data_IF_153772909215
#
_entry.id   IF_153772909215
#
_cell.length_a   1.000
_cell.length_b   1.000
_cell.length_c   1.000
_cell.angle_alpha   90.00
_cell.angle_beta   90.00
_cell.angle_gamma   90.00
#
_symmetry.space_group_name_H-M   'P 1'
#
loop_
_entity.id
_entity.type
_entity.pdbx_description
1 polymer ?
#
# COMPACT_ATOMS: atom_id res chain seq x y z
N UNK A 1 -8.68 15.23 -4.70
CA UNK A 1 -8.08 14.78 -6.14
C UNK A 1 -6.75 13.59 -4.90
N UNK A 2 -6.38 12.40 -5.64
CA UNK A 2 -5.27 11.83 -5.43
C UNK A 2 -4.52 11.62 -6.27
N UNK A 3 -3.22 11.88 -5.88
CA UNK A 3 -1.97 12.05 -6.75
C UNK A 3 -1.62 10.72 -7.25
N UNK A 4 -1.23 10.01 -8.45
CA UNK A 4 -1.04 8.82 -9.03
C UNK A 4 0.46 8.81 -8.36
N UNK A 5 1.17 7.67 -8.45
CA UNK A 5 2.42 7.46 -7.74
C UNK A 5 3.50 7.43 -9.16
N UNK A 6 4.85 8.14 -9.21
CA UNK A 6 5.43 7.72 -10.39
C UNK A 6 5.03 9.07 -11.12
N UNK A 7 4.50 10.04 -11.12
CA UNK A 7 4.33 10.85 -11.59
C UNK A 7 4.42 12.41 -11.27
N UNK A 8 4.40 13.28 -12.39
CA UNK A 8 5.10 14.80 -12.16
C UNK A 8 3.97 15.55 -12.47
N UNK A 9 3.33 16.33 -11.61
CA UNK A 9 2.40 17.80 -11.33
C UNK A 9 3.22 19.16 -11.42
N UNK A 10 2.65 19.93 -11.64
CA UNK A 10 2.47 21.32 -11.73
C UNK A 10 1.55 22.02 -10.36
N UNK A 11 2.25 22.85 -9.56
CA UNK A 11 1.65 23.40 -8.92
C UNK A 11 1.30 25.15 -8.46
N UNK A 12 0.93 25.64 -8.44
CA UNK A 12 0.50 26.83 -8.17
C UNK A 12 -0.51 27.15 -7.01
N UNK A 13 0.15 28.38 -6.49
CA UNK A 13 -0.73 28.56 -5.18
C UNK A 13 -1.07 30.58 -5.77
N UNK A 14 -2.43 30.75 -5.03
CA UNK A 14 -2.47 32.18 -4.64
C UNK A 14 -2.92 32.68 -3.25
N UNK A 15 -2.93 33.23 -2.52
CA UNK A 15 -3.76 33.78 -1.45
C UNK A 15 -4.87 35.04 -1.58
N UNK A 16 -5.71 34.17 -1.10
CA UNK A 16 -7.75 35.08 -1.48
C UNK A 16 -7.99 35.51 -0.08
N UNK A 17 -8.58 37.03 0.02
CA UNK A 17 -9.15 37.48 0.90
C UNK A 17 -10.34 38.51 0.67
N UNK A 18 -10.94 38.57 1.72
CA UNK A 18 -12.05 39.70 1.42
C UNK A 18 -11.76 40.81 0.37
N UNK A 19 -10.40 41.61 0.55
CA UNK A 19 -9.60 42.44 -0.30
C UNK A 19 -9.83 42.11 -1.95
N UNK A 20 -9.53 40.52 -1.62
CA UNK A 20 -9.42 40.15 -3.56
C UNK A 20 -8.22 38.91 -3.61
N UNK A 21 -7.81 38.76 -4.51
CA UNK A 21 -6.58 37.57 -4.88
C UNK A 21 -5.32 38.19 -4.98
N UNK A 22 -4.09 37.36 -4.31
CA UNK A 22 -2.59 37.82 -4.45
C UNK A 22 -2.85 37.49 -6.23
N UNK A 23 -1.61 38.07 -6.88
CA UNK A 23 -1.06 37.26 -8.13
C UNK A 23 -0.35 35.65 -7.04
N UNK A 24 -0.94 35.00 -8.67
CA UNK A 24 -0.25 33.62 -8.73
C UNK A 24 1.10 33.12 -8.70
N UNK A 25 1.51 32.53 -7.99
CA UNK A 25 3.15 31.67 -7.52
C UNK A 25 3.68 31.37 -8.59
N UNK A 26 5.17 31.57 -8.94
CA UNK A 26 5.38 30.52 -10.50
C UNK A 26 4.82 29.20 -9.78
N UNK A 27 4.92 28.03 -10.95
CA UNK A 27 5.08 26.77 -10.97
C UNK A 27 5.90 25.93 -10.46
N UNK A 28 6.04 25.10 -9.42
CA UNK A 28 6.29 24.01 -9.01
C UNK A 28 5.96 22.74 -9.56
N UNK A 29 7.30 22.29 -10.17
CA UNK A 29 7.42 20.60 -10.20
C UNK A 29 7.46 19.76 -9.13
N UNK A 30 6.35 18.50 -9.29
CA UNK A 30 6.20 18.30 -8.06
C UNK A 30 6.47 16.80 -8.29
N UNK A 31 7.06 15.61 -7.96
CA UNK A 31 7.39 13.94 -8.58
C UNK A 31 6.89 13.23 -7.45
N UNK A 32 5.69 12.59 -7.60
CA UNK A 32 5.25 11.54 -6.69
C UNK A 32 6.57 10.68 -6.85
N UNK A 33 6.64 9.71 -5.43
CA UNK A 33 8.02 8.55 -5.75
C UNK A 33 6.05 7.46 -5.25
N UNK A 34 5.92 6.25 -6.26
CA UNK A 34 5.52 5.13 -6.12
C UNK A 34 6.62 4.31 -5.25
N UNK A 35 6.03 3.98 -3.90
CA UNK A 35 7.01 3.04 -3.08
C UNK A 35 6.67 1.79 -3.06
N UNK A 36 6.92 1.07 -3.48
CA UNK A 36 6.90 -0.81 -3.55
C UNK A 36 8.02 -1.46 -2.75
N UNK A 37 6.91 -2.27 -1.98
CA UNK A 37 7.82 -2.91 -0.65
C UNK A 37 7.64 -4.45 -0.70
N UNK A 38 8.41 -4.99 -1.56
CA UNK A 38 8.85 -6.34 -1.14
C UNK A 38 8.77 -7.33 0.04
N UNK A 39 7.84 -8.36 0.34
CA UNK A 39 7.55 -8.94 1.20
C UNK A 39 9.01 -9.93 1.53
N UNK A 40 9.69 -10.13 2.56
CA UNK A 40 10.79 -11.16 3.51
C UNK A 40 10.46 -11.96 3.44
N UNK A 41 10.98 -13.02 2.19
CA UNK A 41 10.95 -14.63 2.46
C UNK A 41 11.42 -15.19 3.27
N UNK A 42 12.60 -14.60 4.05
CA UNK A 42 12.88 -14.99 5.07
C UNK A 42 12.46 -15.25 6.29
N UNK A 43 10.97 -14.34 6.47
CA UNK A 43 10.47 -13.95 7.34
C UNK A 43 8.93 -14.62 7.44
N UNK A 44 8.72 -15.30 6.02
CA UNK A 44 7.80 -15.98 5.89
C UNK A 44 7.34 -17.37 6.43
N UNK A 45 6.59 -17.78 7.24
CA UNK A 45 5.84 -19.03 7.39
C UNK A 45 5.91 -19.80 6.44
N UNK A 46 7.05 -20.92 7.04
CA UNK A 46 6.73 -22.27 5.64
C UNK A 46 5.20 -22.37 5.38
N UNK A 47 4.13 -22.62 5.89
CA UNK A 47 2.85 -22.51 4.96
C UNK A 47 2.21 -21.38 4.35
N UNK A 48 3.11 -20.02 3.81
CA UNK A 48 3.14 -19.51 3.19
C UNK A 48 3.45 -19.30 2.11
N UNK A 49 3.24 -18.99 1.00
CA UNK A 49 3.75 -19.16 -0.22
C UNK A 49 3.89 -17.46 -0.77
N UNK A 50 4.66 -16.76 -2.15
CA UNK A 50 5.15 -16.01 -1.85
C UNK A 50 5.08 -15.48 -3.11
N UNK A 51 4.59 -14.55 -4.32
CA UNK A 51 4.39 -14.27 -5.72
C UNK A 51 5.86 -14.22 -6.15
N UNK A 52 6.08 -14.64 -7.20
CA UNK A 52 7.54 -14.39 -7.80
C UNK A 52 7.83 -12.84 -7.56
N UNK A 53 7.65 -11.94 -7.77
CA UNK A 53 7.27 -10.44 -7.49
C UNK A 53 7.66 -9.95 -5.84
N UNK A 54 7.20 -11.06 -5.33
CA UNK A 54 7.21 -10.70 -3.67
C UNK A 54 6.50 -9.68 -3.77
N UNK A 55 5.39 -9.61 -4.08
CA UNK A 55 4.76 -8.98 -3.29
C UNK A 55 3.56 -9.46 -3.02
N UNK A 56 2.50 -10.72 -3.06
CA UNK A 56 1.69 -11.07 -2.83
C UNK A 56 2.24 -12.20 -1.73
N UNK A 57 0.84 -12.61 -0.98
CA UNK A 57 0.94 -13.91 0.14
C UNK A 57 0.26 -14.29 -0.48
N UNK A 58 0.49 -15.78 -0.77
CA UNK A 58 -0.59 -16.79 -0.74
C UNK A 58 -0.91 -18.06 0.62
N UNK A 59 -1.95 -17.86 0.72
CA UNK A 59 -1.91 -18.81 1.82
C UNK A 59 -2.81 -20.23 1.14
N UNK A 60 -2.02 -21.51 1.27
CA UNK A 60 -2.62 -22.57 -0.26
C UNK A 60 -4.22 -23.53 1.17
N UNK A 61 -5.18 -23.62 0.69
CA UNK A 61 -6.00 -23.96 1.15
C UNK A 61 -6.12 -25.56 1.59
N UNK A 62 -5.35 -26.08 1.19
CA UNK A 62 -4.88 -27.53 1.90
C UNK A 62 -3.92 -27.55 3.27
N UNK A 63 -3.21 -25.89 3.43
CA UNK A 63 -3.05 -26.06 5.08
C UNK A 63 -4.19 -26.21 5.97
N UNK A 64 -5.26 -26.04 5.77
CA UNK A 64 -6.71 -26.15 6.52
C UNK A 64 -6.90 -27.32 7.18
N UNK A 65 -6.46 -27.97 6.07
CA UNK A 65 -6.48 -29.54 6.16
C UNK A 65 -5.60 -30.92 7.42
N UNK A 66 -4.92 -30.07 8.05
CA UNK A 66 -3.55 -30.36 8.56
C UNK A 66 -4.18 -29.74 10.07
N UNK A 67 -5.14 -28.52 10.22
CA UNK A 67 -5.68 -28.25 11.92
C UNK A 67 -6.67 -29.46 11.61
N UNK A 68 -7.36 -30.12 11.15
CA UNK A 68 -8.20 -31.31 11.37
C UNK A 68 -7.79 -32.25 12.69
N UNK A 69 -6.78 -32.14 12.97
CA UNK A 69 -6.67 -32.95 14.57
C UNK A 69 -7.49 -31.53 15.48
N UNK A 70 -9.21 -32.20 15.16
CA UNK A 70 -9.70 -32.49 16.04
C UNK A 70 -9.60 -31.55 17.51
N UNK A 71 -9.80 -30.41 17.55
CA UNK A 71 -9.40 -29.49 18.87
C UNK A 71 -10.60 -29.83 19.96
N UNK A 72 -10.27 -30.79 21.50
CA UNK A 72 -11.16 -30.79 22.06
C UNK A 72 -12.06 -29.63 22.34
N UNK A 73 -13.35 -29.98 22.01
CA UNK A 73 -14.65 -29.44 22.43
C UNK A 73 -14.89 -28.76 23.58
N UNK A 74 -14.21 -27.57 24.05
CA UNK A 74 -14.06 -26.77 25.64
C UNK A 74 -15.40 -26.07 26.02
N UNK A 75 -16.60 -26.49 25.59
CA UNK A 75 -17.70 -25.80 25.89
C UNK A 75 -18.56 -27.65 26.12
N UNK A 76 -18.56 -27.94 27.15
CA UNK A 76 -19.61 -29.38 27.63
C UNK A 76 -21.12 -28.99 27.49
#
# INVERSE_FOLDING_TARGET
VLLQPNENYLFYIRAVNEAGSSEQSEAALISTKGTRFHLLKASAHPALTLSDDQTTLHYPQEAHKTTDKEHPSILG
#
